data_IF_743522988544
#
_entry.id   IF_743522988544
#
_cell.length_a   1.000
_cell.length_b   1.000
_cell.length_c   1.000
_cell.angle_alpha   90.00
_cell.angle_beta   90.00
_cell.angle_gamma   90.00
#
_symmetry.space_group_name_H-M   'P 1'
#
loop_
_entity.id
_entity.type
_entity.pdbx_description
1 polymer ?
#
# COMPACT_ATOMS: atom_id res chain seq x y z
N UNK A 1 -17.24 24.45 -12.83
CA UNK A 1 -17.35 23.49 -11.78
C UNK A 1 -16.30 23.60 -10.91
N UNK A 2 -16.42 24.18 -9.87
CA UNK A 2 -15.60 24.19 -8.54
C UNK A 2 -15.74 23.37 -7.68
N UNK A 3 -14.69 22.61 -7.11
CA UNK A 3 -14.59 21.26 -7.22
C UNK A 3 -14.54 21.12 -5.76
N UNK A 4 -15.34 19.42 -5.66
CA UNK A 4 -15.96 19.07 -4.27
C UNK A 4 -14.27 18.76 -3.83
N UNK A 5 -13.61 19.15 -3.66
CA UNK A 5 -12.41 18.23 -2.54
C UNK A 5 -12.53 17.72 -1.58
N UNK A 6 -12.96 16.65 -1.16
CA UNK A 6 -13.43 15.87 -0.11
C UNK A 6 -11.59 16.35 0.60
N UNK A 7 -11.64 16.39 1.90
CA UNK A 7 -10.52 16.62 2.71
C UNK A 7 -10.75 14.85 3.45
N UNK A 8 -9.67 14.32 3.32
CA UNK A 8 -9.62 13.41 4.03
C UNK A 8 -9.20 13.62 5.61
N UNK A 9 -10.68 13.12 6.24
CA UNK A 9 -11.41 13.02 7.63
C UNK A 9 -10.40 12.23 8.71
N UNK A 10 -9.42 12.12 9.18
CA UNK A 10 -9.36 10.93 9.94
C UNK A 10 -10.66 10.00 10.90
N UNK A 11 -11.29 11.27 11.19
CA UNK A 11 -12.68 11.05 11.89
C UNK A 11 -13.88 10.04 11.18
N UNK A 12 -13.72 10.50 10.16
CA UNK A 12 -14.37 9.48 9.02
C UNK A 12 -13.64 8.27 8.78
N UNK A 13 -12.46 8.19 8.89
CA UNK A 13 -11.53 6.89 9.05
C UNK A 13 -11.50 6.26 10.17
N UNK A 14 -11.63 7.00 11.37
CA UNK A 14 -11.82 6.29 12.47
C UNK A 14 -13.46 6.06 12.64
N UNK A 15 -14.51 6.37 12.06
CA UNK A 15 -15.88 6.66 12.19
C UNK A 15 -16.47 5.05 11.32
N UNK A 16 -15.42 5.34 10.08
CA UNK A 16 -15.61 4.06 9.77
C UNK A 16 -15.13 2.34 9.89
N UNK A 17 -13.54 2.71 10.56
CA UNK A 17 -12.95 1.66 11.64
C UNK A 17 -13.68 1.28 12.31
N UNK A 18 -14.62 2.03 13.23
CA UNK A 18 -15.25 1.73 14.52
C UNK A 18 -16.49 1.15 14.00
N UNK A 19 -17.43 1.23 12.93
CA UNK A 19 -18.41 0.75 12.13
C UNK A 19 -18.00 -0.50 11.62
N UNK A 20 -17.24 -0.66 11.74
CA UNK A 20 -16.65 -2.20 10.34
C UNK A 20 -17.33 -3.24 10.99
N UNK A 21 -18.04 -3.93 9.97
CA UNK A 21 -18.35 -5.49 10.18
C UNK A 21 -18.18 -6.53 9.21
N UNK A 22 -17.52 -7.23 9.58
CA UNK A 22 -17.36 -8.26 9.11
C UNK A 22 -18.21 -8.23 8.31
N UNK A 23 -18.46 -8.36 6.40
CA UNK A 23 -19.37 -8.95 5.99
C UNK A 23 -18.59 -9.99 4.72
N UNK A 24 -19.70 -10.69 3.98
CA UNK A 24 -19.39 -11.80 2.92
C UNK A 24 -18.25 -10.94 2.11
N UNK A 25 -18.32 -9.49 1.91
CA UNK A 25 -17.96 -8.80 0.76
C UNK A 25 -16.52 -7.97 1.34
N UNK A 26 -16.79 -7.99 2.47
CA UNK A 26 -15.02 -7.50 3.09
C UNK A 26 -14.65 -8.94 3.09
N UNK A 27 -15.05 -10.16 3.36
CA UNK A 27 -13.86 -11.10 3.59
C UNK A 27 -14.03 -11.32 2.13
N UNK A 28 -14.87 -11.49 0.62
CA UNK A 28 -14.43 -11.49 -0.58
C UNK A 28 -12.92 -10.11 -1.16
N UNK A 29 -13.35 -9.25 -0.78
CA UNK A 29 -12.87 -8.10 -0.77
C UNK A 29 -10.83 -8.38 -0.32
N UNK A 30 -11.22 -9.12 1.10
CA UNK A 30 -9.57 -9.21 1.93
C UNK A 30 -8.77 -10.56 1.27
N UNK A 31 -9.37 -11.55 0.94
CA UNK A 31 -9.08 -12.75 -0.03
C UNK A 31 -8.55 -12.36 -1.22
N UNK A 32 -9.58 -11.34 -2.42
CA UNK A 32 -9.44 -10.84 -3.84
C UNK A 32 -7.79 -10.28 -3.47
N UNK A 33 -7.40 -8.97 -2.54
CA UNK A 33 -6.52 -8.46 -2.66
C UNK A 33 -5.13 -9.62 -3.11
N UNK A 34 -4.74 -10.46 -2.26
CA UNK A 34 -3.43 -11.15 -2.39
C UNK A 34 -3.43 -12.17 -3.24
N UNK A 35 -5.39 -12.95 -3.47
CA UNK A 35 -5.20 -13.67 -4.15
C UNK A 35 -5.07 -13.15 -6.05
N UNK A 36 -5.71 -12.16 -5.95
CA UNK A 36 -5.70 -11.29 -7.24
C UNK A 36 -4.14 -10.87 -7.53
N UNK A 37 -3.35 -10.21 -6.68
CA UNK A 37 -2.03 -10.22 -7.21
C UNK A 37 -1.02 -11.59 -8.07
N UNK A 38 -1.47 -12.79 -7.03
CA UNK A 38 -0.77 -14.05 -7.41
C UNK A 38 -1.51 -14.56 -8.56
N UNK A 39 -2.72 -14.45 -9.01
CA UNK A 39 -3.37 -15.39 -10.20
C UNK A 39 -3.04 -14.01 -11.25
N UNK A 40 -2.90 -12.85 -11.50
CA UNK A 40 -2.38 -12.23 -12.28
C UNK A 40 -1.09 -12.15 -13.13
N UNK A 41 -0.05 -12.79 -11.73
CA UNK A 41 1.14 -12.86 -11.83
C UNK A 41 1.32 -14.24 -12.52
N UNK A 42 0.66 -15.79 -11.89
CA UNK A 42 0.42 -16.46 -12.76
C UNK A 42 0.34 -16.75 -13.98
N UNK A 43 -0.92 -15.63 -14.44
CA UNK A 43 -1.73 -14.97 -15.76
C UNK A 43 -0.58 -14.52 -16.60
N UNK A 44 0.47 -13.74 -16.16
CA UNK A 44 1.38 -12.88 -16.65
C UNK A 44 2.87 -13.76 -17.56
N UNK A 45 2.94 -14.53 -16.47
CA UNK A 45 4.10 -14.91 -15.81
C UNK A 45 4.60 -15.92 -17.68
N UNK A 46 3.69 -16.21 -18.31
CA UNK A 46 4.03 -16.67 -19.82
C UNK A 46 4.09 -15.60 -20.80
N UNK A 47 4.32 -14.36 -20.63
CA UNK A 47 4.76 -13.31 -21.42
C UNK A 47 5.90 -12.72 -21.05
N UNK A 48 6.13 -12.75 -20.13
CA UNK A 48 7.49 -12.46 -19.56
C UNK A 48 8.59 -13.10 -20.98
N UNK A 49 9.01 -11.92 -21.31
CA UNK A 49 10.44 -11.52 -21.98
C UNK A 49 10.07 -11.61 -24.09
N UNK A 50 8.70 -11.69 -24.28
CA UNK A 50 7.91 -11.14 -25.14
C UNK A 50 8.04 -9.77 -25.27
N UNK A 51 8.98 -9.61 -26.62
CA UNK A 51 8.58 -7.99 -26.94
C UNK A 51 7.22 -7.72 -27.17
N UNK A 52 6.44 -6.86 -26.61
CA UNK A 52 5.48 -6.13 -27.33
C UNK A 52 4.26 -7.44 -27.85
N UNK A 53 3.07 -7.32 -26.95
CA UNK A 53 1.46 -8.06 -27.11
C UNK A 53 1.32 -7.37 -28.71
N UNK A 54 1.63 -6.08 -28.69
CA UNK A 54 1.13 -5.50 -30.39
C UNK A 54 1.48 -6.63 -31.32
N UNK A 55 2.84 -6.59 -31.43
CA UNK A 55 3.94 -7.18 -32.65
C UNK A 55 3.05 -8.68 -32.18
N UNK A 56 3.01 -9.67 -31.39
CA UNK A 56 2.92 -10.92 -31.02
C UNK A 56 1.30 -11.10 -31.87
N UNK A 57 0.24 -10.00 -32.45
CA UNK A 57 -0.51 -10.16 -32.88
C UNK A 57 -0.39 -10.42 -34.49
N UNK A 58 0.89 -9.63 -35.04
CA UNK A 58 1.05 -9.18 -36.16
C UNK A 58 2.37 -10.20 -37.02
N UNK A 59 3.10 -10.86 -35.80
CA UNK A 59 3.97 -11.46 -36.19
C UNK A 59 3.67 -13.27 -37.24
N UNK A 60 4.09 -13.31 -38.22
CA UNK A 60 3.53 -14.18 -39.37
C UNK A 60 4.15 -15.92 -38.87
N UNK A 61 4.09 -16.09 -37.19
CA UNK A 61 4.42 -17.42 -37.14
C UNK A 61 2.78 -18.58 -36.62
N UNK A 62 2.58 -18.88 -37.77
CA UNK A 62 1.14 -19.51 -37.75
C UNK A 62 1.09 -20.62 -36.15
N UNK A 63 1.60 -21.11 -35.65
CA UNK A 63 1.73 -21.60 -34.26
C UNK A 63 1.70 -20.47 -32.84
N UNK A 64 2.00 -19.43 -33.36
CA UNK A 64 1.56 -18.18 -32.11
C UNK A 64 0.21 -17.75 -32.49
N UNK A 65 -0.19 -17.13 -34.06
CA UNK A 65 -1.50 -17.16 -33.99
C UNK A 65 -2.66 -17.63 -33.63
N UNK A 66 -2.12 -18.96 -33.91
CA UNK A 66 -3.25 -20.52 -32.81
C UNK A 66 -3.10 -20.37 -31.74
N UNK A 67 -2.15 -20.02 -30.65
CA UNK A 67 -2.24 -19.54 -29.08
C UNK A 67 -3.71 -18.85 -28.87
N UNK A 68 -2.88 -17.35 -29.76
CA UNK A 68 -3.85 -15.77 -29.70
C UNK A 68 -5.25 -15.78 -29.54
N UNK A 69 -5.64 -16.96 -30.89
CA UNK A 69 -6.88 -17.20 -31.75
C UNK A 69 -7.89 -17.84 -30.53
N UNK A 70 -6.90 -18.86 -30.31
CA UNK A 70 -7.06 -20.23 -29.16
C UNK A 70 -7.29 -19.67 -27.92
N UNK A 71 -7.06 -18.59 -27.61
CA UNK A 71 -7.17 -17.53 -25.92
C UNK A 71 -8.23 -16.98 -25.73
N UNK A 72 -9.28 -17.45 -25.94
CA UNK A 72 -10.06 -16.17 -24.66
C UNK A 72 -9.53 -16.05 -23.60
N UNK A 73 -9.57 -14.93 -23.09
CA UNK A 73 -8.72 -14.55 -22.11
C UNK A 73 -9.10 -15.04 -20.51
N UNK A 74 -10.50 -15.89 -21.03
CA UNK A 74 -11.01 -16.23 -19.85
C UNK A 74 -10.68 -17.73 -19.84
N UNK A 75 -9.44 -18.12 -20.65
CA UNK A 75 -9.29 -20.01 -20.51
C UNK A 75 -8.48 -20.71 -19.82
N UNK A 76 -6.81 -19.79 -19.84
CA UNK A 76 -5.98 -20.48 -19.04
C UNK A 76 -4.46 -19.76 -18.84
N UNK A 77 -4.51 -20.37 -17.50
CA UNK A 77 -3.04 -20.02 -16.71
C UNK A 77 -1.70 -21.07 -17.37
N UNK A 78 -1.19 -19.93 -18.50
CA UNK A 78 -0.17 -21.25 -19.37
C UNK A 78 0.89 -21.69 -18.58
N UNK A 79 1.78 -21.15 -17.73
CA UNK A 79 2.80 -20.94 -17.39
C UNK A 79 3.92 -20.73 -18.62
N UNK A 80 4.89 -21.00 -18.47
CA UNK A 80 6.00 -20.42 -19.55
C UNK A 80 6.74 -19.38 -19.20
N UNK A 81 6.73 -18.43 -20.53
CA UNK A 81 7.77 -17.27 -20.09
C UNK A 81 9.46 -17.55 -19.89
N UNK A 82 10.18 -16.61 -19.80
CA UNK A 82 11.68 -17.02 -19.91
C UNK A 82 12.02 -17.85 -18.85
N UNK A 83 11.21 -17.90 -17.71
CA UNK A 83 11.24 -19.04 -16.22
C UNK A 83 10.45 -20.30 -16.34
N UNK A 84 10.31 -20.77 -17.31
CA UNK A 84 9.78 -22.03 -18.12
C UNK A 84 8.84 -22.31 -16.55
N UNK A 85 7.67 -21.79 -16.02
CA UNK A 85 6.87 -21.83 -15.17
C UNK A 85 5.84 -22.96 -15.21
N UNK A 86 5.65 -23.43 -14.87
CA UNK A 86 4.38 -24.39 -14.62
C UNK A 86 3.25 -23.77 -15.22
N UNK A 87 1.75 -24.09 -15.22
CA UNK A 87 1.09 -23.64 -15.68
C UNK A 87 0.18 -23.30 -13.94
N UNK A 88 0.33 -22.04 -13.60
CA UNK A 88 -0.45 -21.73 -12.27
C UNK A 88 0.52 -21.93 -11.20
N UNK A 89 2.08 -21.60 -11.63
CA UNK A 89 2.87 -21.33 -10.92
C UNK A 89 3.25 -19.96 -11.00
N UNK A 90 3.89 -18.89 -9.81
CA UNK A 90 3.98 -17.61 -10.15
C UNK A 90 5.61 -17.08 -10.07
N UNK A 91 5.86 -16.16 -10.34
CA UNK A 91 7.39 -15.10 -10.29
C UNK A 91 7.72 -14.97 -8.68
N UNK A 92 8.64 -14.72 -8.56
CA UNK A 92 9.22 -14.49 -7.61
C UNK A 92 8.19 -13.08 -6.47
N UNK A 93 7.74 -12.31 -7.03
CA UNK A 93 7.23 -10.91 -6.24
C UNK A 93 5.80 -11.55 -5.59
N UNK A 94 5.25 -12.32 -6.13
CA UNK A 94 3.89 -13.18 -5.62
C UNK A 94 4.89 -14.12 -4.08
N UNK A 95 5.56 -15.05 -4.71
CA UNK A 95 6.73 -15.80 -3.79
C UNK A 95 6.91 -14.53 -2.59
N UNK A 96 7.34 -13.52 -2.60
CA UNK A 96 7.50 -12.73 -1.68
C UNK A 96 6.86 -11.87 -1.04
N UNK A 97 5.70 -11.92 -1.67
CA UNK A 97 4.12 -11.21 -0.62
C UNK A 97 3.74 -12.93 0.09
N UNK A 98 3.82 -13.74 -0.20
CA UNK A 98 3.39 -14.72 0.27
C UNK A 98 4.29 -15.00 1.44
N UNK A 99 5.78 -14.80 1.72
CA UNK A 99 6.49 -14.93 2.47
C UNK A 99 6.19 -14.00 3.74
N UNK A 100 6.16 -12.52 3.45
CA UNK A 100 5.42 -11.64 4.19
C UNK A 100 4.42 -12.53 4.65
N UNK A 101 3.37 -12.28 4.44
CA UNK A 101 2.44 -13.09 4.42
C UNK A 101 2.42 -14.37 6.07
N UNK A 102 3.17 -15.27 5.52
CA UNK A 102 3.29 -15.95 6.56
C UNK A 102 4.18 -15.76 7.63
N UNK A 103 5.05 -15.11 7.90
CA UNK A 103 5.67 -14.14 9.27
C UNK A 103 4.78 -13.25 10.02
N UNK A 104 3.90 -12.68 8.78
CA UNK A 104 2.80 -12.05 9.60
C UNK A 104 1.54 -13.10 10.49
N UNK A 105 1.42 -13.93 10.06
CA UNK A 105 0.72 -15.08 10.63
C UNK A 105 1.14 -15.92 11.57
N UNK A 106 2.13 -16.46 11.48
CA UNK A 106 3.36 -16.70 12.57
C UNK A 106 3.61 -15.80 13.69
N UNK A 107 3.96 -14.86 13.94
CA UNK A 107 3.76 -13.33 14.98
C UNK A 107 2.85 -13.04 15.40
N UNK A 108 1.72 -13.04 14.41
CA UNK A 108 0.31 -12.38 15.02
C UNK A 108 0.77 -10.61 14.52
N UNK A 109 1.82 -10.35 14.20
CA UNK A 109 2.29 -9.17 14.52
C UNK A 109 3.02 -8.68 13.16
N UNK A 110 3.50 -7.33 13.03
CA UNK A 110 4.72 -7.19 11.85
C UNK A 110 6.08 -7.02 12.84
N UNK A 111 6.81 -8.00 13.02
CA UNK A 111 7.96 -8.67 13.32
C UNK A 111 9.43 -8.21 12.21
N UNK A 112 9.97 -7.24 12.12
CA UNK A 112 10.63 -7.04 11.11
C UNK A 112 12.24 -7.98 11.05
N UNK A 113 12.73 -8.44 12.26
CA UNK A 113 13.52 -9.67 12.95
C UNK A 113 12.85 -10.73 12.18
N UNK A 114 11.65 -11.13 12.27
CA UNK A 114 11.16 -12.48 11.53
C UNK A 114 10.89 -12.11 10.30
N UNK A 115 10.15 -11.34 10.06
CA UNK A 115 10.22 -10.71 8.20
C UNK A 115 12.02 -11.12 7.37
N UNK A 116 12.27 -10.37 7.75
CA UNK A 116 14.03 -10.20 7.62
C UNK A 116 14.48 -11.91 7.27
N UNK A 117 13.85 -12.78 8.17
CA UNK A 117 14.69 -13.98 8.30
C UNK A 117 13.90 -14.53 7.41
N UNK A 118 12.74 -14.78 7.35
CA UNK A 118 11.48 -15.34 6.31
C UNK A 118 12.00 -14.99 5.20
N UNK A 119 12.39 -13.86 4.38
CA UNK A 119 12.59 -13.17 2.98
C UNK A 119 13.98 -14.01 2.69
N UNK A 120 15.00 -14.19 4.07
CA UNK A 120 16.60 -14.64 3.01
C UNK A 120 16.42 -16.25 3.07
N UNK A 121 15.17 -16.90 4.15
CA UNK A 121 15.25 -18.46 3.70
C UNK A 121 14.72 -19.07 2.69
N UNK A 122 13.27 -17.55 2.21
CA UNK A 122 12.85 -18.12 0.59
C UNK A 122 14.08 -17.57 -0.13
N UNK A 123 14.87 -16.47 -0.17
CA UNK A 123 15.49 -16.33 -1.11
C UNK A 123 16.73 -17.42 -1.68
N UNK A 124 17.20 -18.11 -0.29
CA UNK A 124 18.32 -19.16 -0.54
C UNK A 124 17.54 -20.30 -0.86
N UNK A 125 16.37 -20.35 -0.69
CA UNK A 125 15.24 -21.34 -1.80
C UNK A 125 15.29 -21.20 -3.49
N UNK A 126 16.17 -20.27 -3.36
CA UNK A 126 16.72 -19.78 -5.18
C UNK A 126 15.53 -19.57 -6.30
N UNK A 127 14.14 -18.70 -5.73
CA UNK A 127 13.15 -17.90 -6.54
C UNK A 127 13.43 -17.61 -7.94
N UNK A 128 12.55 -18.35 -8.91
CA UNK A 128 13.02 -18.07 -10.45
C UNK A 128 12.54 -16.60 -10.56
N UNK A 129 13.57 -16.14 -10.93
CA UNK A 129 13.59 -14.61 -11.80
C UNK A 129 14.06 -13.53 -11.00
N UNK A 130 14.60 -13.72 -9.46
CA UNK A 130 14.73 -13.05 -8.24
C UNK A 130 16.21 -12.20 -9.08
N UNK A 131 16.22 -10.96 -9.05
CA UNK A 131 17.19 -10.10 -9.58
C UNK A 131 18.37 -9.94 -8.40
N UNK A 132 19.71 -9.87 -9.31
CA UNK A 132 20.97 -9.68 -8.84
C UNK A 132 20.60 -9.08 -6.95
N UNK A 133 20.17 -7.94 -7.20
CA UNK A 133 20.28 -6.37 -6.30
C UNK A 133 19.40 -7.22 -5.06
N UNK A 134 18.24 -7.69 -5.45
CA UNK A 134 17.25 -8.45 -4.03
C UNK A 134 18.14 -9.52 -4.02
N UNK A 135 19.09 -10.22 -4.42
CA UNK A 135 19.75 -11.70 -3.99
C UNK A 135 21.07 -10.86 -2.92
N UNK A 136 21.29 -9.60 -3.60
CA UNK A 136 22.42 -9.20 -2.75
C UNK A 136 22.00 -8.92 -1.35
N UNK A 137 21.06 -8.10 -1.23
CA UNK A 137 20.17 -7.55 -0.29
C UNK A 137 19.88 -8.67 0.73
N UNK A 138 19.15 -9.79 0.45
CA UNK A 138 19.13 -11.30 0.82
C UNK A 138 19.66 -11.80 1.26
N UNK A 139 21.20 -11.75 0.58
CA UNK A 139 22.27 -12.65 1.11
C UNK A 139 23.12 -12.03 2.06
N UNK A 140 22.46 -13.34 3.37
CA UNK A 140 22.98 -12.64 4.71
C UNK A 140 24.26 -13.88 5.16
N UNK A 141 24.82 -14.60 4.20
CA UNK A 141 25.36 -15.84 4.41
C UNK A 141 25.00 -16.93 5.39
N UNK A 142 25.65 -18.21 5.43
CA UNK A 142 25.29 -19.28 6.29
C UNK A 142 24.88 -19.35 8.15
N UNK A 143 26.17 -18.37 8.41
CA UNK A 143 26.29 -18.33 9.76
C UNK A 143 25.00 -17.26 10.51
N UNK A 144 24.27 -17.06 10.54
CA UNK A 144 23.32 -16.64 11.21
C UNK A 144 22.12 -17.17 11.80
N UNK A 145 22.01 -17.52 12.90
CA UNK A 145 20.92 -18.37 13.50
C UNK A 145 20.90 -17.18 14.39
N UNK A 146 20.91 -15.55 14.09
CA UNK A 146 20.26 -14.70 14.90
C UNK A 146 19.16 -13.44 13.66
N UNK A 147 18.38 -13.56 14.27
CA UNK A 147 16.71 -12.78 14.01
C UNK A 147 17.46 -11.30 13.29
N UNK A 148 18.25 -10.84 14.79
CA UNK A 148 18.29 -9.39 14.97
C UNK A 148 19.83 -8.97 13.84
N UNK A 149 20.84 -10.02 14.40
CA UNK A 149 21.84 -9.86 13.39
C UNK A 149 21.45 -9.85 11.45
N UNK A 150 20.59 -10.50 11.33
CA UNK A 150 20.14 -10.86 10.22
C UNK A 150 19.15 -9.95 9.70
N UNK A 151 18.54 -9.00 10.28
CA UNK A 151 17.58 -7.44 9.61
C UNK A 151 18.93 -6.10 10.03
N UNK A 152 19.45 -6.43 10.80
CA UNK A 152 20.59 -5.44 10.71
C UNK A 152 21.58 -5.31 9.64
N UNK A 153 22.18 -6.75 9.25
CA UNK A 153 22.44 -7.40 7.91
C UNK A 153 22.08 -7.11 6.66
N UNK A 154 20.69 -6.86 6.88
CA UNK A 154 19.57 -6.71 5.48
C UNK A 154 19.54 -5.09 5.03
N UNK A 155 19.57 -4.63 6.38
CA UNK A 155 19.43 -2.77 6.28
C UNK A 155 20.42 -2.53 5.67
N UNK A 156 21.89 -3.21 6.76
CA UNK A 156 23.14 -2.55 5.84
C UNK A 156 23.45 -2.89 4.18
N UNK A 157 22.82 -4.16 3.97
CA UNK A 157 22.79 -4.19 2.47
C UNK A 157 21.97 -3.54 1.78
N UNK A 158 20.57 -3.45 2.24
CA UNK A 158 19.77 -2.29 1.31
C UNK A 158 20.49 -0.84 1.03
N UNK A 159 21.45 -0.39 2.25
CA UNK A 159 21.98 1.10 1.95
C UNK A 159 23.03 0.94 1.14
N UNK A 160 23.71 -0.72 1.01
CA UNK A 160 24.86 -0.62 0.35
C UNK A 160 24.83 -0.93 -1.17
N UNK A 161 23.48 -1.43 -1.79
CA UNK A 161 23.29 -1.87 -2.58
C UNK A 161 21.91 -1.59 -3.55
N UNK A 162 20.93 -1.23 -2.62
CA UNK A 162 19.88 -0.71 -3.41
C UNK A 162 19.45 0.87 -2.59
N UNK A 163 20.28 1.67 -2.35
CA UNK A 163 20.60 2.93 -1.69
C UNK A 163 19.30 3.87 -2.90
N UNK A 164 20.03 3.91 -3.94
CA UNK A 164 19.56 4.80 -5.75
C UNK A 164 18.72 3.76 -6.19
N UNK A 165 18.02 2.41 -6.09
CA UNK A 165 17.05 1.97 -6.77
C UNK A 165 15.83 2.26 -6.56
N UNK A 166 15.11 2.13 -8.00
CA UNK A 166 13.46 2.64 -7.47
C UNK A 166 12.60 1.39 -8.60
N UNK A 167 13.05 0.07 -7.64
CA UNK A 167 12.34 -0.62 -8.47
C UNK A 167 11.21 -1.32 -7.63
N UNK A 168 9.90 -0.87 -8.52
CA UNK A 168 8.20 -0.92 -7.54
C UNK A 168 8.31 -2.54 -7.33
N UNK A 169 8.65 -3.68 -7.27
CA UNK A 169 8.78 -5.14 -7.30
C UNK A 169 7.94 -5.35 -5.39
N UNK A 170 8.74 -3.97 -4.35
CA UNK A 170 8.19 -4.05 -3.07
C UNK A 170 6.80 -3.66 -2.74
N UNK A 171 6.24 -2.75 -3.89
CA UNK A 171 4.79 -2.99 -3.69
C UNK A 171 4.01 -4.00 -3.26
N UNK A 172 4.47 -5.07 -4.02
CA UNK A 172 3.88 -6.63 -4.04
C UNK A 172 3.90 -6.97 -2.82
N UNK A 173 4.59 -7.19 -1.95
CA UNK A 173 4.97 -7.55 -0.86
C UNK A 173 4.18 -6.41 0.31
N UNK A 174 3.83 -5.41 0.30
CA UNK A 174 2.46 -4.83 1.22
C UNK A 174 2.17 -4.93 1.02
N UNK A 175 0.99 -6.05 0.18
CA UNK A 175 -0.52 -6.28 0.69
C UNK A 175 -0.75 -7.10 1.27
N UNK A 176 0.21 -8.17 2.43
CA UNK A 176 -0.07 -8.53 3.77
C UNK A 176 -0.37 -7.69 5.07
N UNK A 177 0.11 -6.66 4.42
CA UNK A 177 0.41 -6.11 6.09
C UNK A 177 -0.66 -4.99 5.70
N UNK A 178 -1.14 -4.42 4.40
CA UNK A 178 -2.83 -3.65 4.55
C UNK A 178 -3.67 -4.70 4.88
N UNK A 179 -3.39 -6.40 4.57
CA UNK A 179 -4.68 -7.06 5.15
C UNK A 179 -4.71 -7.39 6.56
N UNK A 180 -3.31 -7.19 7.29
CA UNK A 180 -3.46 -7.09 9.00
C UNK A 180 -3.62 -6.28 9.21
N UNK A 181 -3.34 -4.71 8.48
CA UNK A 181 -3.42 -3.73 9.52
C UNK A 181 -4.35 -2.95 9.32
N UNK A 182 -5.68 -3.88 8.30
CA UNK A 182 -7.00 -2.91 7.30
C UNK A 182 -7.92 -2.39 8.76
N UNK A 183 -8.04 -2.08 9.79
CA UNK A 183 -8.69 -1.97 10.69
C UNK A 183 -8.04 -0.73 11.61
N UNK A 184 -6.13 -0.15 11.23
CA UNK A 184 -5.54 0.23 12.12
C UNK A 184 -5.86 1.80 11.40
N UNK A 185 -5.11 2.76 12.38
CA UNK A 185 -5.03 3.72 11.29
C UNK A 185 -3.86 4.11 10.80
N UNK A 186 -4.28 4.87 9.72
CA UNK A 186 -2.97 5.22 8.11
C UNK A 186 -1.51 5.41 8.61
N UNK A 187 -1.35 6.02 9.88
CA UNK A 187 0.12 6.17 10.05
C UNK A 187 0.79 5.06 10.58
N UNK A 188 -0.12 4.33 11.54
CA UNK A 188 0.29 3.37 11.93
C UNK A 188 0.87 2.34 10.57
N UNK A 189 -0.33 1.96 9.69
CA UNK A 189 0.44 1.19 8.46
C UNK A 189 1.31 2.21 7.40
N UNK A 190 1.13 3.12 7.43
CA UNK A 190 2.31 3.80 7.08
C UNK A 190 3.92 3.90 7.50
N UNK A 191 4.24 3.32 9.02
CA UNK A 191 5.00 3.33 9.30
C UNK A 191 5.63 1.59 9.67
N UNK A 192 4.74 1.00 9.27
CA UNK A 192 5.03 -0.69 8.93
C UNK A 192 5.77 -0.46 7.65
N UNK A 193 4.97 -0.72 7.05
CA UNK A 193 5.43 -0.54 5.30
C UNK A 193 6.57 0.40 4.85
N UNK A 194 7.08 1.67 5.50
CA UNK A 194 8.40 1.78 6.02
C UNK A 194 9.10 0.98 6.88
N UNK A 195 8.86 0.61 7.32
CA UNK A 195 9.82 -0.46 8.12
C UNK A 195 10.16 -2.07 7.51
N UNK A 196 9.15 -1.99 6.72
CA UNK A 196 9.21 -3.25 5.49
C UNK A 196 9.87 -2.70 4.29
N UNK A 197 9.77 -1.77 3.83
CA UNK A 197 10.26 -1.28 2.52
C UNK A 197 11.71 -1.10 2.78
N UNK A 198 12.26 -0.70 3.78
CA UNK A 198 13.28 0.05 4.48
C UNK A 198 14.99 -1.37 5.04
N UNK A 199 13.49 -2.60 4.59
CA UNK A 199 15.12 -3.77 4.50
C UNK A 199 15.28 -4.32 3.08
N UNK A 200 14.91 -3.96 1.95
CA UNK A 200 15.76 -4.08 1.33
C UNK A 200 15.56 -2.85 -0.29
N UNK A 201 14.81 -2.05 0.06
CA UNK A 201 15.16 -0.57 -0.41
C UNK A 201 14.92 0.92 -0.21
N UNK A 202 16.28 1.62 0.44
CA UNK A 202 16.41 2.64 1.35
C UNK A 202 15.83 3.63 0.35
N UNK A 203 15.78 4.27 -1.34
CA UNK A 203 15.45 5.45 -1.79
C UNK A 203 14.15 5.83 -1.42
N UNK A 204 13.99 7.41 -0.89
CA UNK A 204 12.26 7.90 -0.21
C UNK A 204 11.48 7.50 -1.07
N UNK A 205 11.73 7.93 -2.70
CA UNK A 205 10.79 7.05 -3.57
C UNK A 205 9.85 6.13 -3.59
N UNK A 206 10.96 4.68 -2.85
CA UNK A 206 10.46 3.27 -2.91
C UNK A 206 10.00 3.57 -1.61
N UNK A 207 9.85 4.29 -0.12
CA UNK A 207 8.98 4.21 0.97
C UNK A 207 7.84 4.93 0.43
N UNK A 208 7.90 6.13 0.08
CA UNK A 208 6.93 6.63 -0.16
C UNK A 208 5.75 6.16 -1.10
N UNK A 209 6.06 5.59 -2.12
CA UNK A 209 5.25 4.44 -2.92
C UNK A 209 4.80 3.48 -2.51
N UNK A 210 5.12 2.37 -1.73
CA UNK A 210 5.04 1.58 -0.63
C UNK A 210 4.42 1.83 0.64
N UNK A 211 4.48 3.36 1.14
CA UNK A 211 3.12 4.19 1.51
C UNK A 211 2.10 4.12 1.54
N UNK A 212 2.08 4.51 -0.14
CA UNK A 212 0.92 5.33 -0.65
C UNK A 212 -0.41 4.01 -1.51
N UNK A 213 0.87 3.25 -1.76
CA UNK A 213 0.03 1.75 -2.12
C UNK A 213 -0.47 0.94 -0.91
N UNK A 214 -0.10 1.01 0.14
CA UNK A 214 -0.16 0.16 1.10
C UNK A 214 -1.48 0.67 1.47
N UNK A 215 -1.76 2.10 1.79
CA UNK A 215 -3.24 2.72 1.90
C UNK A 215 -4.22 2.26 1.03
N UNK A 216 -4.01 2.67 0.01
CA UNK A 216 -4.63 2.59 -1.26
C UNK A 216 -5.87 0.51 -1.05
N UNK A 217 -4.76 -0.43 -0.53
CA UNK A 217 -5.17 -1.08 -0.65
C UNK A 217 -5.95 -1.23 0.73
N UNK A 218 -5.20 -1.17 1.95
CA UNK A 218 -6.51 -0.64 3.13
C UNK A 218 -7.60 -0.22 2.83
N UNK A 219 -7.65 1.25 2.15
CA UNK A 219 -8.99 1.83 2.15
C UNK A 219 -10.19 0.77 1.26
N UNK A 220 -9.36 0.19 0.25
CA UNK A 220 -10.46 -0.61 -0.58
C UNK A 220 -10.97 -1.69 0.27
N UNK A 221 -9.85 -2.44 0.94
CA UNK A 221 -10.40 -3.37 1.77
C UNK A 221 -11.71 -3.16 2.98
N UNK A 222 -10.96 -1.62 3.00
CA UNK A 222 -12.65 -1.47 4.38
C UNK A 222 -13.23 -1.37 3.59
N UNK A 223 -14.21 -1.26 2.00
CA UNK A 223 -14.95 -1.12 1.19
C UNK A 223 -15.16 0.37 0.49
N UNK A 224 -14.14 1.42 0.83
CA UNK A 224 -13.75 2.35 -0.22
C UNK A 224 -14.25 2.24 -1.46
N UNK A 225 -14.55 3.29 -2.38
CA UNK A 225 -14.66 3.30 -3.89
C UNK A 225 -13.68 3.72 -4.50
N UNK A 226 -13.21 3.34 -5.67
CA UNK A 226 -12.03 3.81 -6.46
C UNK A 226 -11.65 5.39 -6.23
N UNK A 227 -13.11 6.57 -6.15
CA UNK A 227 -12.56 7.48 -6.75
C UNK A 227 -12.33 8.27 -4.99
N UNK A 228 -13.23 7.44 -3.98
CA UNK A 228 -12.66 7.80 -2.78
C UNK A 228 -10.99 7.68 -2.33
N UNK A 229 -10.86 6.40 -2.69
CA UNK A 229 -9.30 6.00 -2.49
C UNK A 229 -8.13 7.05 -3.82
N UNK A 230 -8.37 7.32 -4.46
CA UNK A 230 -7.71 8.39 -4.92
C UNK A 230 -7.57 9.49 -4.67
N UNK A 231 -8.82 10.13 -3.86
CA UNK A 231 -9.08 11.35 -3.50
C UNK A 231 -8.41 11.34 -1.97
N UNK A 232 -7.91 10.52 -1.54
CA UNK A 232 -7.42 10.23 -0.27
C UNK A 232 -5.95 10.41 -0.19
N UNK A 233 -5.70 9.46 -1.48
CA UNK A 233 -4.14 9.46 -1.17
C UNK A 233 -3.84 10.56 -2.07
N UNK A 234 -4.36 11.23 -2.83
CA UNK A 234 -3.78 12.48 -3.19
C UNK A 234 -3.87 13.39 -1.99
N UNK A 235 -4.50 13.63 -1.43
CA UNK A 235 -5.17 14.64 -0.01
C UNK A 235 -4.00 14.39 0.39
N UNK A 236 -3.50 12.68 1.33
CA UNK A 236 -2.49 12.57 2.08
C UNK A 236 -0.71 12.60 1.64
N UNK A 237 -0.89 12.67 0.37
CA UNK A 237 0.74 12.60 -0.41
C UNK A 237 0.85 14.34 -0.36
N UNK A 238 -0.05 15.26 -0.57
CA UNK A 238 0.40 17.00 -0.31
C UNK A 238 0.26 17.44 0.93
N UNK A 239 -0.19 16.72 2.11
CA UNK A 239 0.14 16.56 3.47
C UNK A 239 1.56 16.07 4.08
N UNK A 240 1.86 14.87 3.71
CA UNK A 240 2.89 14.32 4.66
C UNK A 240 4.20 15.06 3.42
N UNK A 241 4.49 15.68 2.78
CA UNK A 241 5.14 15.86 1.93
C UNK A 241 6.52 14.77 1.39
N UNK A 242 5.52 13.68 0.96
CA UNK A 242 5.88 12.75 0.17
C UNK A 242 7.04 13.09 -1.03
N UNK A 243 8.00 12.37 -1.74
CA UNK A 243 8.65 12.53 -2.89
C UNK A 243 7.83 12.78 -3.87
N UNK A 244 8.31 14.10 -4.64
CA UNK A 244 7.93 14.76 -5.63
C UNK A 244 7.31 14.25 -6.75
N UNK A 245 7.88 13.12 -7.25
CA UNK A 245 7.65 12.34 -8.44
C UNK A 245 6.18 11.28 -7.78
N UNK A 246 6.20 10.44 -6.80
CA UNK A 246 5.15 9.85 -6.26
C UNK A 246 4.05 10.46 -6.00
N UNK A 247 4.17 12.18 -5.90
CA UNK A 247 2.58 12.97 -5.53
C UNK A 247 2.59 13.18 -7.23
N UNK A 248 3.48 13.46 -7.79
CA UNK A 248 2.92 13.43 -9.25
C UNK A 248 2.47 12.73 -9.71
N UNK A 249 2.88 11.23 -10.15
CA UNK A 249 2.22 10.48 -10.09
C UNK A 249 0.86 10.11 -9.74
N UNK A 250 0.71 10.37 -8.31
CA UNK A 250 -1.02 10.01 -7.91
C UNK A 250 -1.34 11.34 -8.63
N UNK A 251 -1.54 12.71 -8.29
CA UNK A 251 -2.11 13.41 -9.17
C UNK A 251 -2.55 13.04 -10.85
N UNK A 252 -1.46 12.73 -11.41
CA UNK A 252 -1.84 12.13 -12.45
C UNK A 252 -2.86 11.09 -12.89
N UNK A 253 -2.94 10.06 -11.87
CA UNK A 253 -3.61 9.36 -11.37
C UNK A 253 -5.12 9.30 -11.22
N UNK A 254 -5.46 10.70 -10.57
CA UNK A 254 -6.54 11.62 -9.91
C UNK A 254 -7.17 11.89 -10.97
N UNK A 255 -6.50 12.66 -11.62
CA UNK A 255 -6.40 14.33 -12.73
C UNK A 255 -6.66 14.12 -14.34
N UNK A 256 -5.92 13.50 -14.66
CA UNK A 256 -5.16 13.40 -16.43
C UNK A 256 -5.23 12.47 -17.32
N UNK A 257 -4.89 11.29 -16.13
CA UNK A 257 -5.10 9.87 -16.78
C UNK A 257 -4.45 9.52 -17.58
N UNK A 258 -3.27 10.71 -18.42
CA UNK A 258 -2.69 10.24 -19.50
C UNK A 258 -1.33 10.63 -18.61
N UNK A 259 -0.44 9.49 -18.64
CA UNK A 259 0.88 9.68 -18.49
C UNK A 259 2.00 10.07 -19.51
N UNK A 260 2.53 11.03 -19.21
CA UNK A 260 3.91 11.25 -20.35
C UNK A 260 5.38 11.78 -20.02
N UNK A 261 6.01 9.94 -20.16
CA UNK A 261 6.41 10.22 -19.08
C UNK A 261 8.01 11.59 -20.02
N UNK A 262 7.62 11.66 -21.17
CA UNK A 262 8.85 12.36 -22.16
C UNK A 262 8.99 13.91 -21.71
N UNK A 263 7.54 14.53 -20.81
CA UNK A 263 7.26 15.59 -20.33
C UNK A 263 7.32 15.75 -18.67
N UNK A 264 8.21 14.54 -18.20
CA UNK A 264 8.58 15.05 -16.97
C UNK A 264 9.28 16.57 -16.65
N UNK A 265 8.87 17.31 -15.58
CA UNK A 265 9.04 17.94 -15.24
C UNK A 265 11.06 18.17 -15.05
N UNK A 266 11.38 18.75 -15.18
CA UNK A 266 13.27 19.19 -15.18
C UNK A 266 13.77 19.22 -14.29
N UNK A 267 13.00 19.57 -12.85
CA UNK A 267 13.40 19.37 -11.55
C UNK A 267 13.67 18.04 -11.39
N UNK A 268 12.80 17.13 -12.22
CA UNK A 268 13.01 15.74 -11.91
C UNK A 268 13.89 14.83 -13.00
N UNK A 269 14.70 15.38 -13.62
CA UNK A 269 15.80 14.83 -14.73
C UNK A 269 17.18 14.73 -14.45
N UNK A 270 17.53 15.99 -13.24
CA UNK A 270 18.97 15.91 -12.87
C UNK A 270 19.27 14.81 -11.94
N UNK A 271 18.20 14.24 -11.12
CA UNK A 271 18.99 13.12 -10.30
C UNK A 271 17.77 11.64 -10.66
N UNK A 272 17.89 11.44 -11.60
CA UNK A 272 17.47 9.75 -12.18
C UNK A 272 17.72 8.97 -11.20
N UNK A 273 16.74 8.11 -10.18
CA UNK A 273 17.22 7.36 -10.12
C UNK A 273 17.70 6.38 -11.00
N UNK A 274 17.94 4.83 -10.33
CA UNK A 274 18.37 3.97 -11.94
C UNK A 274 17.00 3.20 -11.82
N UNK A 275 16.54 3.51 -13.48
CA UNK A 275 14.80 2.75 -13.85
C UNK A 275 13.57 3.35 -13.29
N UNK A 276 13.74 5.16 -13.20
CA UNK A 276 12.70 6.08 -12.70
C UNK A 276 11.62 5.75 -14.23
N UNK A 277 11.67 5.61 -15.50
CA UNK A 277 10.72 5.26 -15.89
C UNK A 277 9.99 4.45 -16.45
N UNK A 278 10.64 3.20 -16.13
CA UNK A 278 10.02 2.00 -15.53
C UNK A 278 9.26 1.82 -14.39
N UNK A 279 9.71 2.83 -13.78
CA UNK A 279 8.96 2.59 -12.15
C UNK A 279 7.77 3.66 -12.37
N UNK A 280 7.80 4.97 -12.92
CA UNK A 280 6.46 5.88 -12.88
C UNK A 280 5.66 4.71 -13.77
N UNK A 281 6.27 4.75 -15.00
CA UNK A 281 5.21 3.63 -15.95
C UNK A 281 4.62 2.53 -15.24
N UNK A 282 5.20 1.59 -15.13
CA UNK A 282 4.75 0.66 -13.65
C UNK A 282 3.75 1.15 -12.80
N UNK A 283 3.81 2.15 -11.91
CA UNK A 283 3.08 2.90 -11.00
C UNK A 283 1.88 3.07 -11.62
N UNK A 284 1.86 4.17 -12.83
CA UNK A 284 0.39 4.75 -13.18
C UNK A 284 -0.02 4.14 -13.37
N UNK A 285 0.20 2.54 -14.46
CA UNK A 285 -0.39 1.79 -15.12
C UNK A 285 -1.30 0.64 -13.91
N UNK A 286 -0.70 0.35 -13.02
CA UNK A 286 -1.39 -0.30 -11.65
C UNK A 286 -2.45 0.57 -11.20
N UNK A 287 -2.51 1.69 -11.10
CA UNK A 287 -3.57 2.72 -10.52
C UNK A 287 -4.85 3.11 -11.28
N UNK A 288 -4.31 3.30 -12.69
CA UNK A 288 -5.05 3.48 -14.58
C UNK A 288 -6.12 2.31 -14.11
N UNK A 289 -5.59 0.95 -13.94
CA UNK A 289 -5.96 0.22 -14.16
C UNK A 289 -7.10 -0.05 -13.62
N UNK A 290 -7.29 0.48 -12.27
CA UNK A 290 -8.49 0.10 -11.54
C UNK A 290 -9.26 1.26 -11.79
N UNK A 291 -8.68 2.47 -11.95
CA UNK A 291 -9.68 3.39 -12.30
C UNK A 291 -10.35 2.98 -13.73
N UNK A 292 -9.83 3.08 -14.81
CA UNK A 292 -10.41 2.53 -16.03
C UNK A 292 -11.19 1.39 -16.04
N UNK A 293 -10.94 -0.01 -14.65
CA UNK A 293 -11.82 -0.62 -14.41
C UNK A 293 -13.07 -0.39 -14.10
N UNK A 294 -13.38 0.42 -14.03
CA UNK A 294 -14.66 0.62 -13.87
C UNK A 294 -15.92 -0.22 -14.52
N UNK A 295 -15.44 -1.30 -15.92
CA UNK A 295 -16.11 -2.19 -16.16
C UNK A 295 -16.28 -3.26 -15.01
N UNK A 296 -16.61 -3.29 -14.05
CA UNK A 296 -17.76 -4.41 -13.37
C UNK A 296 -16.45 -5.73 -13.17
N UNK A 297 -15.43 -6.13 -14.31
CA UNK A 297 -14.63 -7.46 -14.12
C UNK A 297 -13.10 -7.03 -14.00
N UNK A 298 -12.62 -7.91 -12.64
CA UNK A 298 -11.32 -7.82 -12.34
C UNK A 298 -10.13 -7.72 -13.98
N UNK A 299 -10.99 -9.05 -14.35
CA UNK A 299 -10.02 -9.68 -15.51
C UNK A 299 -9.83 -8.83 -16.52
N UNK A 300 -11.01 -7.65 -16.86
CA UNK A 300 -10.40 -6.55 -17.78
C UNK A 300 -9.41 -5.34 -17.54
N UNK A 301 -9.54 -5.08 -16.30
CA UNK A 301 -7.85 -4.15 -15.22
C UNK A 301 -6.86 -4.86 -15.62
N UNK A 302 -6.80 -6.40 -15.62
CA UNK A 302 -5.73 -7.35 -15.35
C UNK A 302 -4.93 -7.75 -16.93
N UNK A 303 -5.87 -7.89 -17.92
CA UNK A 303 -5.69 -7.45 -19.54
C UNK A 303 -5.40 -6.16 -19.77
N UNK A 304 -5.68 -5.60 -19.37
CA UNK A 304 -5.69 -3.85 -20.41
C UNK A 304 -4.12 -3.89 -19.69
N UNK A 305 -3.95 -4.17 -17.98
CA UNK A 305 -2.54 -4.24 -17.44
C UNK A 305 -1.51 -4.80 -18.39
N UNK A 306 -1.48 -6.19 -18.77
CA UNK A 306 -0.68 -6.67 -19.68
C UNK A 306 -0.79 -6.38 -20.74
N UNK A 307 -1.93 -5.60 -21.51
CA UNK A 307 -1.55 -5.08 -23.22
C UNK A 307 -0.93 -4.15 -23.27
N UNK A 308 -0.27 -3.07 -21.65
CA UNK A 308 0.28 -2.22 -22.16
C UNK A 308 1.90 -2.36 -21.61
N UNK A 309 2.07 -3.92 -21.33
CA UNK A 309 3.58 -4.21 -20.67
C UNK A 309 4.57 -4.26 -21.77
N UNK A 310 5.75 -3.61 -21.39
CA UNK A 310 6.63 -4.04 -22.38
C UNK A 310 8.05 -4.84 -21.88
N UNK A 311 8.51 -4.35 -20.72
CA UNK A 311 9.65 -5.53 -20.18
C UNK A 311 8.90 -6.08 -18.72
N UNK A 312 7.69 -6.24 -18.10
CA UNK A 312 7.75 -6.70 -16.95
C UNK A 312 6.18 -7.01 -16.85
N UNK A 313 5.42 -7.78 -17.69
CA UNK A 313 4.21 -7.94 -17.61
C UNK A 313 3.63 -8.41 -15.67
N UNK A 314 4.23 -9.37 -15.09
CA UNK A 314 3.93 -10.29 -14.39
C UNK A 314 4.05 -9.10 -13.05
N UNK A 315 4.82 -8.33 -12.75
CA UNK A 315 4.86 -7.38 -11.89
C UNK A 315 3.84 -6.62 -12.18
N UNK A 316 3.56 -5.76 -12.89
CA UNK A 316 2.20 -4.81 -13.60
C UNK A 316 0.84 -5.28 -13.23
N UNK A 317 0.91 -6.82 -14.26
CA UNK A 317 -0.78 -7.52 -14.27
C UNK A 317 -0.91 -7.87 -12.51
N UNK A 318 0.12 -8.08 -11.12
CA UNK A 318 0.32 -8.29 -10.16
C UNK A 318 -0.32 -7.07 -9.10
N UNK A 319 0.44 -5.88 -9.50
CA UNK A 319 -0.16 -4.84 -8.86
C UNK A 319 -1.74 -4.26 -9.03
N UNK A 320 -1.88 -4.22 -10.63
CA UNK A 320 -3.37 -4.20 -11.15
C UNK A 320 -4.44 -5.01 -10.14
N UNK A 321 -4.10 -6.48 -10.20
CA UNK A 321 -4.51 -7.84 -9.53
C UNK A 321 -4.65 -7.62 -8.18
N UNK A 322 -4.08 -6.57 -7.63
CA UNK A 322 -3.66 -6.71 -5.97
C UNK A 322 -5.40 -5.48 -5.76
N UNK A 323 -5.06 -4.61 -6.94
CA UNK A 323 -5.60 -3.38 -6.53
C UNK A 323 -7.59 -4.02 -6.80
N UNK A 324 -7.31 -4.61 -8.27
CA UNK A 324 -8.91 -5.03 -8.27
C UNK A 324 -8.97 -5.99 -7.71
N UNK A 325 -8.77 -6.97 -7.24
CA UNK A 325 -9.01 -7.99 -6.45
C UNK A 325 -9.43 -7.77 -5.32
N UNK A 326 -8.80 -6.28 -4.33
CA UNK A 326 -9.35 -5.76 -3.09
C UNK A 326 -10.21 -5.13 -3.64
N UNK A 327 -10.69 -4.41 -4.41
CA UNK A 327 -11.94 -3.76 -4.87
C UNK A 327 -13.09 -4.84 -5.19
N UNK A 328 -13.36 -5.40 -6.06
CA UNK A 328 -14.07 -6.31 -6.55
C UNK A 328 -14.23 -7.65 -5.83
N UNK A 329 -13.15 -8.05 -4.89
CA UNK A 329 -13.32 -9.49 -4.52
C UNK A 329 -13.37 -10.68 -5.05
N UNK A 330 -12.54 -11.94 -4.27
CA UNK A 330 -12.06 -13.22 -5.44
C UNK A 330 -13.21 -13.70 -5.63
N UNK A 331 -14.26 -13.48 -5.76
CA UNK A 331 -15.79 -13.92 -6.13
C UNK A 331 -15.31 -13.64 -7.69
N UNK A 332 -15.32 -12.31 -8.12
CA UNK A 332 -15.14 -11.76 -9.19
C UNK A 332 -13.84 -11.87 -9.88
N UNK A 333 -12.72 -12.75 -9.70
CA UNK A 333 -11.85 -13.07 -10.28
C UNK A 333 -12.17 -14.58 -10.79
N UNK A 334 -11.15 -14.95 -11.70
CA UNK A 334 -11.52 -16.49 -12.56
C UNK A 334 -11.37 -17.61 -11.73
N UNK A 335 -12.53 -18.33 -11.40
CA UNK A 335 -12.27 -19.40 -10.80
C UNK A 335 -11.37 -20.76 -11.40
N UNK A 336 -11.15 -20.24 -12.43
CA UNK A 336 -10.47 -21.35 -13.33
C UNK A 336 -8.86 -21.16 -13.11
N UNK A 337 -8.96 -19.55 -12.61
CA UNK A 337 -7.31 -19.34 -12.87
C UNK A 337 -7.11 -19.72 -11.14
N UNK A 338 -8.20 -20.06 -9.56
CA UNK A 338 -8.13 -20.27 -8.91
C UNK A 338 -8.02 -22.31 -8.62
N UNK A 339 -8.63 -22.78 -9.04
CA UNK A 339 -8.45 -24.05 -9.34
C UNK A 339 -6.54 -24.45 -10.29
N UNK A 340 -6.12 -24.07 -11.39
CA UNK A 340 -5.28 -24.24 -11.56
C UNK A 340 -4.30 -23.70 -10.65
N UNK A 341 -3.53 -22.94 -10.27
CA UNK A 341 -2.85 -21.98 -9.39
C UNK A 341 -3.26 -23.14 -7.94
N UNK A 342 -4.25 -23.68 -7.55
CA UNK A 342 -4.16 -24.36 -6.49
C UNK A 342 -3.71 -26.08 -6.69
N UNK A 343 -3.82 -26.61 -8.15
CA UNK A 343 -3.37 -27.76 -9.04
C UNK A 343 -1.71 -27.45 -8.83
N UNK A 344 -1.41 -26.17 -9.06
CA UNK A 344 0.42 -26.04 -9.64
C UNK A 344 1.15 -26.71 -8.46
N UNK A 345 2.26 -27.43 -8.88
CA UNK A 345 3.05 -27.68 -7.98
C UNK A 345 4.13 -26.70 -7.38
N UNK A 346 4.06 -27.18 -5.85
CA UNK A 346 5.09 -26.19 -4.98
C UNK A 346 6.72 -26.57 -5.55
N UNK A 347 7.08 -24.86 -5.97
CA UNK A 347 8.42 -25.51 -6.31
C UNK A 347 9.25 -25.50 -5.06
N UNK A 348 9.28 -25.19 -3.92
CA UNK A 348 10.11 -25.74 -2.75
C UNK A 348 9.09 -26.00 -1.62
N UNK A 349 8.69 -27.33 -1.37
CA UNK A 349 8.41 -27.15 -0.37
C UNK A 349 8.71 -26.72 1.14
N UNK A 350 10.25 -26.71 1.11
CA UNK A 350 10.61 -26.04 2.75
C UNK A 350 10.27 -24.93 2.84
N UNK A 351 9.60 -23.60 1.71
CA UNK A 351 9.16 -22.40 1.82
C UNK A 351 7.72 -23.06 2.35
N UNK A 352 7.40 -23.00 3.58
CA UNK A 352 6.33 -22.64 4.13
C UNK A 352 5.42 -22.33 3.68
N UNK A 353 5.79 -21.04 3.33
CA UNK A 353 4.80 -19.86 3.20
C UNK A 353 4.48 -20.37 1.24
N UNK A 354 4.78 -20.96 0.70
CA UNK A 354 4.33 -21.55 -0.81
C UNK A 354 2.98 -22.62 -0.82
N UNK A 355 3.02 -23.25 0.58
CA UNK A 355 1.96 -23.83 0.94
C UNK A 355 0.61 -23.03 0.76
N UNK A 356 0.42 -21.75 1.03
CA UNK A 356 -0.35 -21.09 1.19
C UNK A 356 -1.02 -21.47 0.03
N UNK A 357 -0.55 -21.72 -1.55
CA UNK A 357 -1.16 -21.87 -2.57
C UNK A 357 -2.38 -23.08 -2.82
N UNK A 358 -1.97 -24.31 -1.58
CA UNK A 358 -2.82 -25.72 -1.70
C UNK A 358 -4.30 -25.27 -0.75
N UNK A 359 -5.06 -25.55 -1.80
CA UNK A 359 -6.73 -25.74 -1.08
C UNK A 359 -6.92 -25.19 0.53
N UNK A 360 -7.28 -25.91 1.39
CA UNK A 360 -7.72 -25.26 2.52
C UNK A 360 -6.83 -24.15 3.36
N UNK A 361 -5.85 -24.72 3.06
CA UNK A 361 -4.46 -24.05 4.04
C UNK A 361 -4.77 -22.15 3.81
N UNK A 362 -5.07 -21.95 2.39
CA UNK A 362 -4.82 -20.33 2.50
C UNK A 362 -6.35 -19.54 2.29
N UNK A 363 -7.15 -20.35 2.71
CA UNK A 363 -8.54 -20.10 3.36
C UNK A 363 -8.18 -19.89 4.73
N UNK A 364 -7.96 -20.95 5.27
CA UNK A 364 -7.55 -20.82 7.18
C UNK A 364 -6.32 -20.27 7.38
N UNK A 365 -5.97 -19.51 6.85
CA UNK A 365 -4.41 -18.72 6.96
C UNK A 365 -4.87 -17.58 6.42
N UNK A 366 -6.10 -17.40 5.34
CA UNK A 366 -6.83 -15.75 5.69
C UNK A 366 -7.48 -15.87 6.29
N UNK A 367 -8.09 -16.76 6.90
CA UNK A 367 -9.20 -16.43 8.75
C UNK A 367 -8.18 -16.55 9.54
N UNK A 368 -7.06 -16.23 9.71
CA UNK A 368 -6.15 -16.80 10.87
C UNK A 368 -5.45 -15.04 10.48
N UNK A 369 -5.42 -14.43 9.40
CA UNK A 369 -5.03 -13.26 9.33
C UNK A 369 -6.06 -12.18 9.79
N UNK A 370 -7.06 -12.79 9.49
CA UNK A 370 -8.84 -11.82 9.88
C UNK A 370 -9.11 -11.96 11.20
N UNK A 371 -8.88 -12.79 11.93
CA UNK A 371 -8.30 -12.87 13.62
C UNK A 371 -7.43 -12.15 13.97
N UNK A 372 -6.19 -11.92 13.49
CA UNK A 372 -5.44 -11.02 13.79
C UNK A 372 -5.38 -9.92 13.58
N UNK A 373 -6.31 -9.41 12.97
CA UNK A 373 -6.52 -8.13 12.38
C UNK A 373 -7.32 -7.16 13.15
N UNK A 374 -8.58 -8.39 13.83
CA UNK A 374 -9.71 -7.54 14.78
C UNK A 374 -8.90 -7.63 15.89
N UNK A 375 -8.07 -8.33 16.39
CA UNK A 375 -7.59 -8.66 17.33
C UNK A 375 -6.54 -6.96 17.95
N UNK A 376 -5.95 -7.26 17.17
CA UNK A 376 -4.83 -5.68 17.05
C UNK A 376 -5.67 -4.93 17.25
N UNK A 377 -6.54 -4.23 16.36
CA UNK A 377 -7.81 -3.41 15.97
C UNK A 377 -8.15 -3.19 17.91
N UNK A 378 -8.69 -4.49 18.50
CA UNK A 378 -9.22 -4.29 19.88
C UNK A 378 -8.55 -3.81 20.89
N UNK A 379 -7.13 -4.17 20.63
CA UNK A 379 -5.85 -4.18 21.53
C UNK A 379 -5.62 -2.47 20.92
N UNK A 380 -5.58 -1.72 20.25
CA UNK A 380 -5.74 -0.25 20.28
C UNK A 380 -6.60 0.11 20.77
N UNK A 381 -7.95 -0.11 20.47
CA UNK A 381 -8.67 0.52 21.02
C UNK A 381 -8.81 0.50 22.13
N UNK A 382 -8.24 -0.47 22.86
CA UNK A 382 -8.28 -1.01 24.51
C UNK A 382 -7.43 0.51 25.09
N UNK A 383 -6.00 0.56 24.15
CA UNK A 383 -5.10 1.51 24.93
C UNK A 383 -5.52 3.11 24.51
N UNK A 384 -6.20 2.98 23.28
CA UNK A 384 -7.08 4.28 23.20
C UNK A 384 -7.96 4.92 24.23
N UNK A 385 -8.79 4.01 24.39
CA UNK A 385 -10.17 4.18 25.52
C UNK A 385 -9.44 4.19 27.26
N UNK A 386 -7.75 4.12 27.40
CA UNK A 386 -6.99 4.17 28.54
C UNK A 386 -6.06 5.70 28.68
N UNK A 387 -6.19 5.93 27.25
CA UNK A 387 -5.18 7.44 27.32
C UNK A 387 -5.98 8.60 27.31
N UNK A 388 -5.76 9.33 28.17
CA UNK A 388 -6.47 10.77 28.10
C UNK A 388 -6.21 11.45 26.71
N UNK A 389 -7.28 11.53 26.31
CA UNK A 389 -7.47 12.64 25.49
C UNK A 389 -6.03 13.78 25.56
N UNK A 390 -5.13 14.18 24.49
CA UNK A 390 -4.28 15.25 24.54
C UNK A 390 -5.53 16.35 24.07
N UNK A 391 -5.19 17.57 25.21
CA UNK A 391 -6.23 18.61 25.25
C UNK A 391 -6.45 19.40 23.61
N UNK A 392 -5.40 19.44 23.03
CA UNK A 392 -5.39 20.22 21.67
C UNK A 392 -6.34 19.03 20.70
N UNK A 393 -6.88 17.86 21.12
CA UNK A 393 -7.49 16.97 20.37
C UNK A 393 -9.10 16.94 20.94
N UNK A 394 -9.35 18.38 21.84
CA UNK A 394 -10.86 18.12 22.77
C UNK A 394 -11.58 18.98 21.74
N UNK A 395 -12.33 18.47 20.61
CA UNK A 395 -13.25 19.62 19.96
C UNK A 395 -14.57 19.73 21.10
N UNK A 396 -14.55 20.88 21.45
CA UNK A 396 -16.35 20.89 22.07
C UNK A 396 -17.23 20.43 21.40
N UNK A 397 -17.81 18.76 21.58
CA UNK A 397 -19.22 17.97 22.03
C UNK A 397 -20.30 19.28 22.80
N UNK A 398 -20.80 20.08 21.77
CA UNK A 398 -22.26 20.74 22.11
C UNK A 398 -23.22 20.90 20.74
N UNK A 399 -24.27 19.92 20.75
CA UNK A 399 -25.25 19.92 20.26
C UNK A 399 -26.28 18.21 20.69
N UNK A 400 -26.57 17.89 21.36
CA UNK A 400 -27.79 17.15 21.67
C UNK A 400 -28.50 17.07 23.45
N UNK A 401 -29.13 17.60 23.74
CA UNK A 401 -30.27 17.46 25.00
C UNK A 401 -30.66 19.16 25.19
N UNK A 402 -31.83 19.36 24.75
CA UNK A 402 -32.92 20.17 25.16
C UNK A 402 -33.80 18.98 26.01
N UNK A 403 -33.86 19.00 27.25
CA UNK A 403 -34.53 19.90 28.23
C UNK A 403 -34.93 19.86 30.01
N UNK A 404 -35.21 20.60 30.24
CA UNK A 404 -35.54 20.84 31.71
C UNK A 404 -34.17 20.43 32.90
N UNK A 405 -34.13 22.07 33.74
CA UNK A 405 -34.15 22.70 34.80
C UNK A 405 -32.57 22.96 35.66
N UNK A 406 -32.48 23.83 35.09
CA UNK A 406 -32.30 25.14 36.25
C UNK A 406 -31.64 25.02 37.49
N UNK A 407 -30.38 25.78 37.50
CA UNK A 407 -29.80 26.06 38.71
C UNK A 407 -28.97 27.89 38.40
N UNK A 408 -28.84 28.94 39.17
CA UNK A 408 -28.64 29.90 38.99
C UNK A 408 -26.82 30.19 39.51
N UNK A 409 -26.51 31.00 38.72
CA UNK A 409 -25.20 32.10 39.29
C UNK A 409 -24.03 31.32 39.73
N UNK A 410 -22.74 31.76 39.25
CA UNK A 410 -21.83 32.37 39.83
C UNK A 410 -20.55 32.85 38.83
N UNK A 411 -20.17 34.06 38.80
CA UNK A 411 -19.31 34.86 37.96
C UNK A 411 -17.96 34.49 37.96
N UNK A 412 -17.54 34.30 36.91
CA UNK A 412 -15.56 34.31 36.70
C UNK A 412 -14.94 35.05 35.85
N UNK A 413 -13.63 35.73 35.66
CA UNK A 413 -13.56 36.53 35.03
C UNK A 413 -12.24 36.42 33.65
N UNK A 414 -12.32 36.50 33.00
CA UNK A 414 -11.48 36.53 31.67
C UNK A 414 -9.88 37.38 31.89
N UNK A 415 -8.82 35.97 31.09
CA UNK A 415 -7.55 36.97 30.63
C UNK A 415 -7.28 37.42 29.69
N UNK A 416 -6.82 38.54 29.32
CA UNK A 416 -6.75 38.70 28.23
C UNK A 416 -4.94 38.39 28.02
N UNK A 417 -4.56 37.88 26.66
CA UNK A 417 -3.37 38.20 25.46
C UNK A 417 -2.69 37.48 25.93
N UNK A 418 -2.09 36.70 24.79
CA UNK A 418 -1.03 35.76 24.12
C UNK A 418 -0.08 34.39 24.90
N UNK A 419 -0.41 33.31 24.24
CA UNK A 419 -0.06 32.21 24.67
C UNK A 419 1.28 32.27 23.74
N UNK A 420 2.44 32.19 24.13
CA UNK A 420 3.59 32.01 23.20
C UNK A 420 4.04 30.38 23.35
N UNK A 421 3.72 29.59 22.53
CA UNK A 421 4.46 28.07 22.57
C UNK A 421 5.46 27.92 22.16
N UNK A 422 6.19 27.05 23.29
CA UNK A 422 8.28 27.31 22.65
C UNK A 422 8.10 25.53 22.52
N UNK A 423 7.61 24.89 21.15
CA UNK A 423 7.73 23.25 21.43
C UNK A 423 8.95 22.73 21.17
N UNK A 424 9.55 21.86 21.63
CA UNK A 424 10.84 21.27 22.68
C UNK A 424 10.44 19.70 22.03
N UNK A 425 11.07 19.76 20.65
CA UNK A 425 10.41 17.63 20.87
C UNK A 425 11.89 16.60 21.44
N UNK A 426 11.25 16.14 22.35
CA UNK A 426 12.05 14.85 22.88
C UNK A 426 12.48 13.93 21.76
N UNK A 427 13.87 13.69 21.58
CA UNK A 427 14.06 12.62 21.08
C UNK A 427 15.24 11.37 21.67
N UNK A 428 14.42 10.72 21.07
CA UNK A 428 15.40 9.47 21.70
C UNK A 428 16.08 9.04 20.94
N UNK A 429 17.54 9.09 21.49
CA UNK A 429 19.30 9.29 21.20
C UNK A 429 18.86 7.82 20.59
N UNK A 430 19.12 7.47 19.24
CA UNK A 430 19.77 6.53 18.37
C UNK A 430 21.55 6.84 18.80
N UNK A 431 22.09 6.00 19.40
CA UNK A 431 23.70 5.40 19.09
C UNK A 431 24.10 5.59 17.37
N UNK A 432 24.19 6.69 17.16
CA UNK A 432 25.02 6.53 15.42
C UNK A 432 25.84 7.97 15.30
N UNK A 433 27.04 8.05 14.80
CA UNK A 433 27.57 8.88 15.25
C UNK A 433 27.22 9.66 13.64
N UNK A 434 26.88 10.60 13.82
CA UNK A 434 26.86 12.15 12.69
C UNK A 434 25.40 13.03 12.96
N UNK A 435 25.98 14.12 14.12
CA UNK A 435 24.95 14.92 14.61
C UNK A 435 24.84 16.09 13.31
N UNK A 436 23.67 16.68 12.80
CA UNK A 436 23.94 17.78 12.02
C UNK A 436 23.12 18.66 13.30
N UNK A 437 23.28 20.38 13.06
CA UNK A 437 22.95 20.97 13.79
C UNK A 437 21.45 21.38 14.16
N UNK A 438 20.52 21.08 15.02
CA UNK A 438 19.53 21.20 15.30
C UNK A 438 18.50 21.99 14.43
N UNK A 439 17.78 22.06 13.50
CA UNK A 439 16.79 23.17 12.96
C UNK A 439 15.89 24.38 14.11
N UNK A 440 16.09 25.41 13.64
CA UNK A 440 15.71 26.42 14.34
C UNK A 440 13.99 25.97 14.81
N UNK A 441 13.72 26.17 15.89
CA UNK A 441 12.26 26.09 16.26
C UNK A 441 11.34 27.47 15.79
N UNK A 442 10.48 26.79 14.69
CA UNK A 442 9.09 27.04 14.21
C UNK A 442 8.23 28.04 15.41
N UNK A 443 8.42 29.60 14.69
CA UNK A 443 7.88 30.24 15.52
C UNK A 443 6.26 30.75 14.60
N UNK A 444 4.91 30.64 14.90
CA UNK A 444 3.85 30.25 14.26
C UNK A 444 3.02 31.44 15.08
N UNK A 445 2.82 32.68 14.49
CA UNK A 445 1.78 33.64 14.69
C UNK A 445 0.41 33.32 13.96
N UNK A 446 -0.18 33.14 14.70
CA UNK A 446 -1.66 33.19 14.45
C UNK A 446 -2.73 34.31 14.46
N UNK A 447 -3.12 35.46 13.57
CA UNK A 447 -3.54 36.52 13.69
C UNK A 447 -5.68 36.09 13.38
N UNK A 448 -6.02 36.82 14.29
CA UNK A 448 -7.68 36.84 13.84
C UNK A 448 -8.12 37.89 13.42
N UNK A 449 -8.87 37.11 12.94
CA UNK A 449 -9.89 38.08 11.49
C UNK A 449 -10.68 39.35 12.20
N UNK A 450 -10.84 40.46 11.62
CA UNK A 450 -11.71 41.11 12.19
C UNK A 450 -13.60 40.42 12.41
N UNK A 451 -13.33 39.49 11.73
CA UNK A 451 -15.03 38.60 11.72
C UNK A 451 -14.57 38.15 13.37
N UNK A 452 -13.61 37.67 13.68
CA UNK A 452 -13.65 37.25 15.36
C UNK A 452 -13.79 38.13 16.06
N UNK A 453 -13.29 39.58 16.20
CA UNK A 453 -13.40 41.03 16.88
C UNK A 453 -14.50 41.21 16.67
N UNK A 454 -15.67 41.27 15.73
CA UNK A 454 -16.72 41.88 16.00
C UNK A 454 -17.73 40.77 16.88
N UNK A 455 -17.52 39.40 16.51
CA UNK A 455 -18.15 38.68 17.38
C UNK A 455 -17.89 38.19 18.64
N UNK A 456 -16.59 38.72 19.02
CA UNK A 456 -15.94 38.70 20.49
C UNK A 456 -16.70 40.13 21.55
N UNK A 457 -17.12 41.21 20.49
CA UNK A 457 -17.94 42.24 21.03
C UNK A 457 -19.40 42.52 21.43
N UNK A 458 -19.89 41.34 21.08
CA UNK A 458 -21.36 41.28 20.99
C UNK A 458 -22.23 42.01 19.62
N UNK A 459 -21.57 42.49 18.88
CA UNK A 459 -22.63 43.30 17.59
C UNK A 459 -23.16 42.67 16.43
N UNK A 460 -23.45 41.21 17.37
CA UNK A 460 -24.77 40.57 16.43
C UNK A 460 -25.98 41.14 16.02
N UNK A 461 -25.78 42.79 15.24
CA UNK A 461 -27.03 42.92 15.35
C UNK A 461 -27.85 42.89 14.08
N UNK A 462 -29.05 42.16 13.24
CA UNK A 462 -29.55 42.18 12.13
C UNK A 462 -28.49 42.25 10.52
N UNK A 463 -28.89 41.11 10.02
CA UNK A 463 -28.39 41.59 8.12
C UNK A 463 -29.87 41.02 8.05
N UNK A 464 -31.17 41.52 7.31
CA UNK A 464 -31.59 41.38 6.13
C UNK A 464 -31.37 41.08 5.02
N UNK A 465 -31.85 40.38 4.02
CA UNK A 465 -31.82 39.66 3.03
C UNK A 465 -30.49 40.01 2.30
#
# INVERSE_FOLDING_TARGET
MRDYVTYYDEREHIACTSRFVETRESIDRFNGALYGAIMADAYAVGYEDKPNFKEYRIEKNYKVRKIARRQTFASNLLGGGRFHLKPGQVHYHSEWALVQHHALLNRKEFDEEEVAMEYALWARSNPPGMPDHIKRVLDVGDNCFDRKKFAKRMRRNAKNFNSNRVDIEVLIRQIPLAQMYRLSDIYTLMHLSERDTKLTHRHPMMIDAAKMFVIAIQMLLIGRDVSTVMNSIHAISRELNIHPLVHYLIDICANSYQYDFKNLPEEYKDDQPENLEKFGFEFHCAFIAIHYGHSYNPLDSIERAIKRSEDSPSLRTSLTGALAGAFHGISKLSGKWYVRMKRAPIRNRRVKALEFLRGETGARLSHRLRLCSARHWLQQSLRRQKMPIPEHFKIPYTFFNRDEQTYDDAEMPYPRNYVRYKFRPRYIRDDDDYAEPPPKPLIVHVYRTERDKAYARGEGGKWNA
#
